data_IF_016247685092
#
_entry.id   IF_016247685092
#
_cell.length_a   1.000
_cell.length_b   1.000
_cell.length_c   1.000
_cell.angle_alpha   90.00
_cell.angle_beta   90.00
_cell.angle_gamma   90.00
#
_symmetry.space_group_name_H-M   'P 1'
#
loop_
_entity.id
_entity.type
_entity.pdbx_description
1 polymer ?
#
# COMPACT_ATOMS: atom_id res chain seq x y z
N UNK A 1 1.69 2.74 7.50
CA UNK A 1 0.92 4.58 7.26
C UNK A 1 -0.14 4.92 8.15
N UNK A 2 0.09 5.84 8.92
CA UNK A 2 -0.82 6.42 10.02
C UNK A 2 -1.79 7.73 9.19
N UNK A 3 -2.47 7.30 9.41
CA UNK A 3 -3.67 8.46 9.30
C UNK A 3 -3.98 9.44 10.02
N UNK A 4 -4.35 10.78 10.14
CA UNK A 4 -4.28 12.19 11.23
C UNK A 4 -5.78 12.73 10.85
N UNK A 5 -6.51 12.75 12.04
CA UNK A 5 -7.81 13.18 11.67
C UNK A 5 -7.74 14.16 12.39
N UNK A 6 -8.25 15.38 11.75
CA UNK A 6 -8.39 16.61 12.70
C UNK A 6 -10.17 16.57 12.74
N UNK A 7 -10.74 17.06 14.10
CA UNK A 7 -12.14 16.92 14.06
C UNK A 7 -12.63 18.71 13.73
N UNK A 8 -11.89 19.55 14.11
CA UNK A 8 -12.23 20.91 14.06
C UNK A 8 -12.34 20.96 12.24
N UNK A 9 -11.92 20.52 11.82
CA UNK A 9 -11.53 21.05 10.05
C UNK A 9 -12.66 19.92 9.52
N UNK A 10 -12.65 18.80 9.86
CA UNK A 10 -13.28 17.63 9.69
C UNK A 10 -12.53 16.86 8.20
N UNK A 11 -11.18 17.20 8.43
CA UNK A 11 -9.98 17.08 7.54
C UNK A 11 -9.10 15.55 7.85
N UNK A 12 -9.12 14.98 6.73
CA UNK A 12 -8.32 13.50 7.30
C UNK A 12 -6.89 13.68 6.17
N UNK A 13 -5.84 13.23 7.29
CA UNK A 13 -4.42 13.40 6.59
C UNK A 13 -3.55 12.19 6.12
N UNK A 14 -3.74 11.79 4.64
CA UNK A 14 -3.49 10.37 4.71
C UNK A 14 -1.89 9.92 4.09
N UNK A 15 -1.33 11.03 4.09
CA UNK A 15 0.36 10.71 3.34
C UNK A 15 0.01 10.53 2.08
N UNK A 16 0.38 9.29 1.46
CA UNK A 16 0.55 8.86 0.07
C UNK A 16 -0.73 8.03 -0.08
N UNK A 17 -1.95 7.61 0.59
CA UNK A 17 -2.89 7.56 0.47
C UNK A 17 -3.98 8.23 -0.18
N UNK A 18 -4.44 8.03 -1.24
CA UNK A 18 -5.55 8.71 -1.96
C UNK A 18 -4.41 9.42 -2.97
N UNK A 19 -3.18 9.61 -3.06
CA UNK A 19 -2.11 10.65 -3.81
C UNK A 19 -2.24 10.27 -5.15
N UNK A 20 -2.14 11.60 -5.99
CA UNK A 20 -1.73 11.10 -6.89
C UNK A 20 -0.86 12.48 -7.81
N UNK A 21 0.19 11.81 -8.81
CA UNK A 21 1.27 13.05 -9.34
C UNK A 21 0.43 13.43 -10.48
N UNK A 22 -0.76 14.23 -10.29
CA UNK A 22 -1.25 15.63 -11.26
C UNK A 22 -0.77 16.80 -10.20
N UNK A 23 -0.96 17.57 -11.10
CA UNK A 23 -1.03 19.71 -11.02
C UNK A 23 -2.02 19.81 -11.83
N UNK A 24 -2.68 20.91 -11.15
CA UNK A 24 -3.73 21.90 -12.10
C UNK A 24 -3.41 23.32 -10.98
N UNK A 25 -3.82 23.82 -11.66
CA UNK A 25 -3.96 25.62 -10.84
C UNK A 25 -5.39 25.64 -9.83
N UNK A 26 -6.02 24.42 -9.57
CA UNK A 26 -6.90 24.54 -8.52
C UNK A 26 -5.94 23.54 -7.12
N UNK A 27 -6.08 23.53 -6.10
CA UNK A 27 -5.80 22.86 -5.02
C UNK A 27 -6.53 21.58 -4.79
N UNK A 28 -7.96 21.55 -5.34
CA UNK A 28 -9.13 20.88 -5.03
C UNK A 28 -9.29 19.75 -6.39
N UNK A 29 -9.72 18.49 -6.34
CA UNK A 29 -10.13 17.54 -7.26
C UNK A 29 -11.32 18.01 -7.95
N UNK A 30 -11.68 19.73 -8.62
CA UNK A 30 -12.52 19.92 -9.38
C UNK A 30 -13.30 19.03 -10.69
N UNK A 31 -12.80 18.99 -10.88
CA UNK A 31 -12.35 17.89 -12.31
C UNK A 31 -12.43 16.16 -12.03
N UNK A 32 -12.91 15.06 -11.51
CA UNK A 32 -12.76 14.09 -11.67
C UNK A 32 -11.84 13.06 -13.13
N UNK A 33 -12.19 13.89 -14.10
CA UNK A 33 -12.29 13.21 -15.47
C UNK A 33 -10.47 13.02 -15.75
N UNK A 34 -9.99 14.54 -15.46
CA UNK A 34 -8.65 14.26 -15.63
C UNK A 34 -7.75 14.04 -14.50
N UNK A 35 -8.01 13.97 -12.93
CA UNK A 35 -7.25 13.14 -12.25
C UNK A 35 -7.52 11.86 -12.52
N UNK A 36 -8.29 11.15 -13.15
CA UNK A 36 -8.29 9.97 -12.61
C UNK A 36 -7.37 8.59 -13.29
N UNK A 37 -6.53 8.97 -14.08
CA UNK A 37 -5.74 8.49 -14.80
C UNK A 37 -4.45 8.56 -13.66
N UNK A 38 -4.22 9.44 -13.49
CA UNK A 38 -3.26 9.52 -12.64
C UNK A 38 -3.39 8.65 -11.25
N UNK A 39 -4.92 9.30 -10.44
CA UNK A 39 -4.84 8.45 -9.50
C UNK A 39 -5.07 7.22 -9.26
N UNK A 40 -5.33 6.27 -10.80
CA UNK A 40 -5.56 4.93 -10.72
C UNK A 40 -4.40 4.52 -10.99
N UNK A 41 -3.60 5.31 -11.71
CA UNK A 41 -1.90 4.81 -12.24
C UNK A 41 -1.01 4.91 -10.46
N UNK A 42 -1.07 6.04 -9.80
CA UNK A 42 -0.94 5.82 -8.46
C UNK A 42 -1.07 4.89 -7.41
N UNK A 43 -2.42 4.29 -7.25
CA UNK A 43 -2.56 3.20 -6.51
C UNK A 43 -2.15 2.15 -6.94
N UNK A 44 -1.77 1.66 -8.25
CA UNK A 44 -1.44 0.81 -8.94
C UNK A 44 0.21 0.76 -8.64
N UNK A 45 0.80 1.49 -8.31
CA UNK A 45 2.50 1.83 -8.34
C UNK A 45 2.55 1.45 -6.50
N UNK A 46 1.93 1.84 -5.70
CA UNK A 46 1.89 2.17 -4.62
C UNK A 46 0.92 1.51 -3.34
N UNK A 47 -0.35 1.03 -3.75
CA UNK A 47 -1.50 1.03 -2.96
C UNK A 47 -1.44 -0.52 -3.16
N UNK A 48 -1.79 -0.98 -4.36
CA UNK A 48 -1.89 -2.36 -5.37
C UNK A 48 -0.79 -3.19 -4.36
N UNK A 49 -0.16 -3.38 -3.98
CA UNK A 49 0.92 -4.27 -3.54
C UNK A 49 0.23 -4.67 -2.03
N UNK A 50 -0.43 -3.02 -1.20
CA UNK A 50 -0.91 -3.81 -0.13
C UNK A 50 -2.24 -3.61 0.11
N UNK A 51 -2.33 -4.06 -1.07
CA UNK A 51 -4.55 -3.84 -1.04
C UNK A 51 -5.05 -4.55 0.29
N UNK A 52 -4.96 -5.58 1.36
CA UNK A 52 -5.43 -5.88 2.23
C UNK A 52 -5.03 -4.85 3.39
N UNK A 53 -4.17 -4.06 3.36
CA UNK A 53 -3.82 -2.96 4.62
C UNK A 53 -4.60 -2.07 4.08
N UNK A 54 -5.09 -1.39 2.54
CA UNK A 54 -5.66 -0.52 1.96
C UNK A 54 -7.25 -0.80 2.49
N UNK A 55 -7.64 -2.06 2.52
CA UNK A 55 -8.89 -2.25 2.83
C UNK A 55 -9.18 -2.45 4.77
N UNK A 56 -8.46 -2.53 4.64
CA UNK A 56 -8.09 -2.17 6.72
C UNK A 56 -8.13 -1.06 7.38
N UNK A 57 -7.78 -0.22 6.23
CA UNK A 57 -7.71 1.86 6.47
C UNK A 57 -8.80 2.21 6.18
N UNK A 58 -9.48 1.84 5.06
CA UNK A 58 -10.93 2.07 4.89
C UNK A 58 -11.83 1.74 5.76
N UNK A 59 -11.69 0.46 6.04
CA UNK A 59 -12.62 0.12 7.32
C UNK A 59 -12.73 1.27 8.54
N UNK A 60 -11.55 1.39 9.06
CA UNK A 60 -11.27 2.34 10.09
C UNK A 60 -11.55 3.74 9.82
N UNK A 61 -11.38 4.35 8.56
CA UNK A 61 -11.84 5.40 8.07
C UNK A 61 -13.33 5.43 7.89
N UNK A 62 -14.22 4.67 8.02
CA UNK A 62 -15.89 4.38 8.06
C UNK A 62 -16.05 4.68 9.62
N UNK A 63 -15.15 4.20 10.63
CA UNK A 63 -15.62 4.50 12.16
C UNK A 63 -15.40 6.02 12.43
N UNK A 64 -14.93 7.07 11.28
CA UNK A 64 -14.57 8.39 11.91
C UNK A 64 -15.99 9.20 11.66
N UNK A 65 -16.30 10.21 12.51
CA UNK A 65 -16.66 11.44 11.61
C UNK A 65 -16.68 11.80 10.26
N UNK A 66 -18.33 12.19 9.98
CA UNK A 66 -17.69 12.86 8.19
C UNK A 66 -16.35 13.29 8.34
N UNK A 67 -15.84 13.20 6.85
CA UNK A 67 -14.58 13.47 6.47
C UNK A 67 -14.95 14.97 5.07
N UNK A 68 -14.63 15.47 5.54
CA UNK A 68 -15.06 16.84 4.39
C UNK A 68 -14.22 16.75 3.34
N UNK A 69 -12.75 16.65 4.09
CA UNK A 69 -11.73 17.20 2.73
C UNK A 69 -10.34 15.54 3.61
N UNK A 70 -10.31 15.03 2.36
CA UNK A 70 -8.78 14.05 2.49
C UNK A 70 -7.83 15.02 1.79
N UNK A 71 -6.81 15.61 2.98
CA UNK A 71 -5.27 16.12 2.62
C UNK A 71 -4.08 14.99 2.18
N UNK A 72 -4.05 14.46 0.88
CA UNK A 72 -3.16 14.11 0.84
C UNK A 72 -1.71 14.82 0.13
N UNK A 73 -0.42 13.84 0.57
CA UNK A 73 0.79 14.28 0.60
C UNK A 73 1.04 14.73 -0.93
N UNK A 74 0.85 13.88 -1.90
CA UNK A 74 1.14 14.60 -3.30
C UNK A 74 -0.51 14.70 -4.06
N UNK A 75 -0.37 15.76 -5.06
CA UNK A 75 -1.58 15.98 -5.88
C UNK A 75 -2.57 16.79 -4.83
N UNK A 76 -3.76 16.93 -5.95
CA UNK A 76 -4.83 18.08 -5.01
C UNK A 76 -5.52 17.44 -3.97
N UNK A 77 -6.10 18.33 -2.77
CA UNK A 77 -7.01 17.92 -2.04
C UNK A 77 -7.97 17.16 -2.67
N UNK A 78 -8.74 16.32 -1.73
CA UNK A 78 -10.23 15.64 -2.29
C UNK A 78 -10.53 16.11 -1.20
N UNK A 79 -12.03 17.31 -1.89
CA UNK A 79 -13.29 17.42 -1.12
C UNK A 79 -14.44 17.27 -2.25
N UNK A 80 -14.56 17.23 -3.54
CA UNK A 80 -15.42 17.34 -3.96
C UNK A 80 -16.06 16.19 -4.41
N UNK A 81 -15.17 14.78 -4.48
CA UNK A 81 -15.10 13.86 -5.02
C UNK A 81 -15.12 12.55 -4.08
N UNK A 82 -15.15 13.07 -2.79
CA UNK A 82 -14.00 12.40 -1.55
C UNK A 82 -14.62 10.72 -1.86
N UNK A 83 -15.69 10.77 -1.67
CA UNK A 83 -17.05 9.19 -1.43
C UNK A 83 -16.40 8.88 -2.80
N UNK A 84 -17.13 8.79 -3.95
CA UNK A 84 -16.51 8.12 -5.40
C UNK A 84 -15.02 7.96 -5.07
N UNK A 85 -13.93 8.72 -4.91
CA UNK A 85 -12.72 8.54 -4.80
C UNK A 85 -12.21 7.11 -3.60
N UNK A 86 -12.99 7.43 -2.49
CA UNK A 86 -12.72 6.27 -1.51
C UNK A 86 -13.28 5.17 -2.12
N UNK A 87 -14.93 5.08 -3.07
CA UNK A 87 -15.33 3.86 -3.16
C UNK A 87 -14.33 3.59 -4.17
N UNK A 88 -13.22 3.82 -4.85
CA UNK A 88 -12.54 3.21 -6.19
C UNK A 88 -11.69 2.74 -5.53
N UNK A 89 -10.91 2.79 -4.53
CA UNK A 89 -10.07 2.66 -3.23
C UNK A 89 -10.29 1.18 -3.02
N UNK A 90 -11.08 1.24 -2.22
CA UNK A 90 -12.56 -0.09 -2.11
C UNK A 90 -12.30 -1.42 -2.99
N UNK A 91 -12.69 -0.80 -4.14
CA UNK A 91 -13.16 -1.93 -5.35
C UNK A 91 -11.88 -2.32 -6.39
N UNK A 92 -10.87 -1.39 -6.50
CA UNK A 92 -10.21 -2.10 -6.60
C UNK A 92 -9.09 -3.05 -5.66
N UNK A 93 -8.66 -2.13 -4.49
CA UNK A 93 -8.14 -3.23 -3.56
C UNK A 93 -8.58 -5.05 -3.17
N UNK A 94 -10.56 -4.59 -3.14
CA UNK A 94 -11.45 -5.81 -3.20
C UNK A 94 -10.87 -6.93 -4.26
N UNK A 95 -10.50 -6.78 -5.53
CA UNK A 95 -10.13 -6.95 -6.66
C UNK A 95 -8.96 -8.05 -6.55
N UNK A 96 -7.77 -7.08 -5.86
CA UNK A 96 -7.05 -7.21 -5.42
C UNK A 96 -6.29 -8.23 -4.30
N UNK A 97 -7.30 -8.22 -3.42
CA UNK A 97 -7.36 -9.23 -2.34
C UNK A 97 -8.32 -10.21 -2.66
N UNK A 98 -8.99 -10.59 -3.64
CA UNK A 98 -9.76 -11.99 -3.89
C UNK A 98 -8.65 -12.12 -5.12
N UNK A 99 -7.70 -11.55 -5.66
CA UNK A 99 -7.33 -12.84 -6.75
C UNK A 99 -6.62 -13.88 -5.64
N UNK A 100 -6.66 -15.22 -7.25
CA UNK A 100 -6.24 -16.31 -6.44
C UNK A 100 -4.79 -16.39 -6.74
N UNK A 101 -4.10 -15.77 -7.29
CA UNK A 101 -2.62 -15.90 -7.32
C UNK A 101 -1.85 -14.69 -6.41
N UNK A 102 -0.76 -15.54 -5.67
CA UNK A 102 -0.23 -13.76 -5.20
C UNK A 102 1.06 -14.17 -4.54
N UNK A 103 1.76 -13.15 -4.70
CA UNK A 103 3.30 -13.32 -4.72
C UNK A 103 3.53 -12.45 -3.34
N UNK A 104 4.50 -13.19 -2.31
CA UNK A 104 4.55 -11.84 -0.90
C UNK A 104 6.13 -11.57 -1.48
N UNK A 105 6.07 -10.43 -0.81
CA UNK A 105 7.98 -9.85 -1.07
C UNK A 105 7.73 -9.12 0.25
N UNK A 106 8.60 -10.13 0.92
CA UNK A 106 9.33 -10.01 1.79
C UNK A 106 10.35 -8.80 1.61
N UNK A 107 10.71 -7.89 2.60
CA UNK A 107 12.06 -7.42 2.53
C UNK A 107 12.53 -6.84 3.78
N UNK A 108 13.55 -6.54 4.15
CA UNK A 108 14.23 -5.69 5.16
C UNK A 108 14.67 -4.16 5.10
N UNK A 109 14.05 -3.17 5.22
CA UNK A 109 14.29 -2.12 5.20
C UNK A 109 15.30 -1.05 5.38
N UNK A 110 16.52 -1.37 4.89
CA UNK A 110 17.44 -0.61 5.62
C UNK A 110 17.77 0.72 4.54
N UNK A 111 18.60 1.78 4.72
CA UNK A 111 18.66 2.50 4.31
C UNK A 111 17.75 3.23 3.22
N UNK A 112 16.60 2.29 3.19
CA UNK A 112 15.82 2.98 1.73
C UNK A 112 15.75 2.25 0.36
N UNK A 113 16.87 1.33 0.06
CA UNK A 113 17.14 0.83 -1.28
C UNK A 113 16.42 -0.18 -1.04
N UNK A 114 16.27 -1.35 -0.19
CA UNK A 114 15.59 -2.79 -0.16
C UNK A 114 14.01 -2.28 -0.49
N UNK A 115 13.37 -1.07 0.15
CA UNK A 115 12.36 -1.12 -0.35
C UNK A 115 12.16 -0.69 -1.58
N UNK A 116 12.84 0.87 -2.22
CA UNK A 116 12.52 0.88 -3.78
C UNK A 116 12.60 -0.63 -4.64
N UNK A 117 13.52 -1.44 -4.21
CA UNK A 117 13.85 -1.95 -5.21
C UNK A 117 12.61 -3.57 -5.04
N UNK A 118 11.89 -3.61 -3.98
CA UNK A 118 10.88 -4.54 -3.76
C UNK A 118 9.94 -3.49 -4.27
N UNK A 119 9.41 -2.01 -3.89
CA UNK A 119 8.37 -1.56 -4.84
C UNK A 119 8.80 -1.95 -6.14
N UNK A 120 9.33 -1.60 -7.00
CA UNK A 120 9.54 -1.65 -8.07
C UNK A 120 9.60 -3.34 -8.72
N UNK A 121 10.01 -4.40 -7.92
CA UNK A 121 9.42 -5.97 -8.43
C UNK A 121 8.00 -5.94 -8.16
N UNK A 122 7.25 -5.34 -7.00
CA UNK A 122 6.17 -5.68 -6.61
C UNK A 122 5.37 -4.85 -8.31
N UNK A 123 5.42 -3.86 -8.90
CA UNK A 123 4.95 -3.63 -9.82
C UNK A 123 5.12 -3.71 -10.59
N UNK A 124 6.38 -4.56 -11.16
CA UNK A 124 6.79 -5.53 -12.30
C UNK A 124 5.44 -6.24 -12.46
N UNK A 125 5.36 -7.73 -11.16
CA UNK A 125 4.27 -8.51 -10.90
C UNK A 125 2.93 -8.00 -11.11
N UNK A 126 2.95 -6.66 -10.44
CA UNK A 126 1.12 -6.40 -10.67
C UNK A 126 0.88 -6.08 -11.81
N UNK A 127 1.51 -5.59 -12.66
CA UNK A 127 1.50 -5.52 -14.65
C UNK A 127 1.25 -6.57 -14.92
N UNK A 128 1.68 -7.92 -14.53
CA UNK A 128 0.79 -9.27 -15.38
C UNK A 128 -0.48 -9.29 -14.55
N UNK A 129 -0.78 -8.48 -13.57
CA UNK A 129 -2.32 -9.53 -13.82
C UNK A 129 -2.48 -10.56 -11.86
N UNK A 130 -0.61 -10.29 -11.93
CA UNK A 130 -0.88 -11.04 -9.99
C UNK A 130 -0.80 -10.14 -9.28
N UNK A 131 -1.51 -10.78 -8.17
CA UNK A 131 -1.89 -10.19 -6.69
C UNK A 131 -0.49 -9.96 -6.20
N UNK A 132 -0.12 -8.87 -5.45
CA UNK A 132 1.18 -8.54 -4.81
C UNK A 132 0.89 -8.59 -3.23
N UNK A 133 1.73 -8.79 -1.63
CA UNK A 133 1.64 -8.25 -0.95
C UNK A 133 2.91 -7.86 -0.16
N UNK A 134 2.96 -6.70 -0.12
CA UNK A 134 4.34 -6.58 0.58
C UNK A 134 4.45 -6.63 2.35
N UNK A 135 5.52 -6.90 2.50
CA UNK A 135 6.01 -6.97 4.29
C UNK A 135 7.23 -6.62 4.76
N UNK A 136 7.63 -6.06 5.36
CA UNK A 136 8.44 -5.15 5.86
C UNK A 136 8.87 -5.96 7.72
N UNK A 137 9.97 -7.38 7.13
CA UNK A 137 10.35 -8.15 8.08
C UNK A 137 10.89 -7.39 9.45
N UNK A 138 11.10 -5.72 9.53
CA UNK A 138 11.71 -5.49 10.50
C UNK A 138 10.41 -5.03 11.38
N UNK A 139 9.13 -4.91 11.07
CA UNK A 139 8.10 -4.64 11.83
C UNK A 139 7.25 -5.78 11.63
N UNK A 140 7.21 -6.57 11.39
CA UNK A 140 6.14 -8.07 10.78
C UNK A 140 6.23 -8.97 12.42
N UNK A 141 4.87 -8.74 12.21
CA UNK A 141 4.37 -10.24 13.53
C UNK A 141 5.05 -11.26 12.57
N UNK A 142 5.68 -12.64 13.79
CA UNK A 142 5.74 -13.94 13.05
C UNK A 142 4.71 -14.58 12.60
N UNK A 143 3.37 -14.26 12.88
CA UNK A 143 2.20 -15.01 12.49
C UNK A 143 1.55 -14.17 11.89
N UNK A 144 1.77 -13.32 11.18
CA UNK A 144 1.69 -12.60 9.99
C UNK A 144 2.19 -12.57 8.89
N UNK A 145 3.44 -13.00 9.08
CA UNK A 145 4.61 -13.71 7.82
C UNK A 145 3.76 -15.32 7.55
N UNK A 146 3.53 -16.24 8.86
CA UNK A 146 3.09 -17.44 8.69
C UNK A 146 1.80 -17.03 7.88
N UNK A 147 1.13 -16.20 7.86
CA UNK A 147 -0.29 -16.17 6.98
C UNK A 147 -0.19 -15.76 5.57
N UNK A 148 1.14 -15.28 5.60
CA UNK A 148 1.65 -14.46 4.10
C UNK A 148 1.59 -15.75 3.61
N UNK A 149 2.58 -16.04 4.11
CA UNK A 149 3.18 -17.53 3.47
C UNK A 149 2.07 -18.19 2.90
N UNK A 150 1.08 -19.33 3.91
CA UNK A 150 0.70 -20.23 3.52
C UNK A 150 -0.81 -19.51 2.49
N UNK A 151 -0.71 -17.87 2.14
CA UNK A 151 -1.66 -17.86 1.32
C UNK A 151 -1.29 -17.41 0.26
N UNK A 152 -0.30 -17.72 -0.05
CA UNK A 152 0.96 -16.94 -1.62
C UNK A 152 1.22 -18.41 -2.16
N UNK A 153 1.33 -17.80 -3.64
CA UNK A 153 1.40 -19.28 -4.49
C UNK A 153 3.08 -18.89 -5.13
N UNK A 154 3.79 -17.78 -4.88
CA UNK A 154 5.24 -17.60 -4.96
C UNK A 154 5.59 -16.49 -3.62
N UNK A 155 6.89 -16.40 -3.42
CA UNK A 155 7.44 -15.91 -2.32
C UNK A 155 9.16 -15.15 -3.03
N UNK A 156 8.75 -13.60 -2.99
CA UNK A 156 10.26 -13.24 -3.37
C UNK A 156 10.89 -12.82 -1.35
N UNK A 157 12.37 -12.66 -2.03
CA UNK A 157 12.96 -12.09 0.02
C UNK A 157 14.04 -11.03 -0.66
N UNK A 158 13.87 -9.68 -0.53
CA UNK A 158 14.71 -8.59 -0.69
C UNK A 158 15.32 -8.31 0.34
N UNK A 159 16.63 -8.25 0.95
CA UNK A 159 17.72 -8.30 1.69
C UNK A 159 18.73 -7.00 1.47
N UNK A 160 19.23 -6.06 2.42
CA UNK A 160 20.50 -5.28 2.21
C UNK A 160 21.34 -6.59 2.30
N UNK A 161 22.61 -6.13 1.31
CA UNK A 161 23.51 -7.30 1.40
C UNK A 161 23.99 -7.35 2.82
N UNK A 162 24.48 -8.30 3.70
CA UNK A 162 25.10 -7.59 4.95
C UNK A 162 26.76 -8.01 5.00
N UNK A 163 27.88 -7.67 5.74
CA UNK A 163 29.14 -7.80 5.87
C UNK A 163 29.33 -9.53 6.13
N UNK A 164 29.00 -9.89 5.12
CA UNK A 164 29.82 -11.39 5.17
C UNK A 164 28.82 -12.72 6.14
N UNK A 165 27.17 -12.52 6.57
CA UNK A 165 26.59 -12.97 6.88
C UNK A 165 24.95 -12.55 6.84
N UNK A 166 23.91 -13.24 6.27
CA UNK A 166 22.54 -13.03 6.41
C UNK A 166 22.43 -12.27 7.87
N UNK A 167 21.57 -11.39 7.87
CA UNK A 167 20.88 -10.48 9.17
C UNK A 167 20.45 -11.72 9.83
N UNK A 168 20.61 -11.86 11.26
CA UNK A 168 19.98 -12.20 12.32
C UNK A 168 18.18 -12.04 12.11
N UNK A 169 17.44 -11.10 11.57
CA UNK A 169 16.60 -11.15 10.86
C UNK A 169 15.62 -11.83 9.73
N UNK A 170 16.89 -11.74 8.76
CA UNK A 170 16.98 -12.54 7.66
C UNK A 170 16.87 -13.66 7.84
N UNK A 171 17.79 -14.44 8.45
CA UNK A 171 17.59 -16.23 9.43
C UNK A 171 16.20 -16.46 9.66
N UNK A 172 15.98 -15.81 10.57
CA UNK A 172 14.46 -15.76 11.39
C UNK A 172 13.47 -16.23 10.40
N UNK A 173 13.46 -14.53 9.27
CA UNK A 173 12.55 -14.47 8.53
C UNK A 173 12.24 -15.64 7.96
N UNK A 174 13.51 -16.47 7.24
CA UNK A 174 13.67 -17.32 6.09
C UNK A 174 13.05 -18.69 6.95
N UNK A 175 13.78 -18.87 7.99
CA UNK A 175 13.18 -19.93 8.84
C UNK A 175 11.57 -20.27 9.14
N UNK A 176 11.22 -18.98 9.36
CA UNK A 176 9.73 -19.13 9.43
C UNK A 176 8.87 -19.24 8.19
N UNK A 177 9.61 -18.89 6.94
CA UNK A 177 8.97 -19.13 5.63
C UNK A 177 9.17 -20.47 5.38
N UNK A 178 10.14 -21.35 5.92
CA UNK A 178 10.95 -22.82 5.25
C UNK A 178 9.46 -23.90 6.00
N UNK A 179 8.94 -23.14 7.13
CA UNK A 179 8.60 -24.21 8.09
C UNK A 179 7.18 -23.98 7.95
N UNK A 180 6.66 -22.70 7.19
CA UNK A 180 4.95 -22.43 7.13
C UNK A 180 4.84 -23.37 6.08
#
# INVERSE_FOLDING_TARGET
TIFSFDRATQTLYTCDAFGMHYCSDSIFDEDLSKIEPDYRFYYECLMAPNARSVLSALKRMGELPTVDTIATGHGPLLRYNVGELVQRYHDWSQLKAKAETTVAVFYVADYGYSDRLSQALARGITKTGVAVEMMDLKSADPQEVQELVGRSTGIAIGMPPGHGSISALAQTAIGTILVA
#
